data_IF_784769879848
#
_entry.id   IF_784769879848
#
_cell.length_a   1.000
_cell.length_b   1.000
_cell.length_c   1.000
_cell.angle_alpha   90.00
_cell.angle_beta   90.00
_cell.angle_gamma   90.00
#
_symmetry.space_group_name_H-M   'P 1'
#
loop_
_entity.id
_entity.type
_entity.pdbx_description
1 polymer ?
#
# COMPACT_ATOMS: atom_id res chain seq x y z
N UNK A 1 16.90 -50.51 -10.93
CA UNK A 1 16.63 -49.90 -11.96
C UNK A 1 16.71 -48.16 -12.19
N UNK A 2 18.23 -48.23 -12.94
CA UNK A 2 18.54 -49.26 -14.44
C UNK A 2 17.72 -48.56 -15.37
N UNK A 3 17.64 -47.96 -16.64
CA UNK A 3 18.86 -47.20 -16.78
C UNK A 3 19.11 -45.90 -18.38
N UNK A 4 19.52 -45.38 -18.79
CA UNK A 4 21.26 -45.73 -19.43
C UNK A 4 21.53 -44.35 -19.57
N UNK A 5 22.67 -43.71 -20.34
CA UNK A 5 22.95 -43.07 -20.88
C UNK A 5 23.57 -43.05 -22.48
N UNK A 6 24.01 -42.17 -23.36
CA UNK A 6 24.44 -42.06 -24.54
C UNK A 6 23.68 -42.06 -26.02
N UNK A 7 24.53 -40.95 -26.67
CA UNK A 7 26.06 -39.97 -27.06
C UNK A 7 25.52 -39.99 -28.44
N UNK A 8 26.13 -38.80 -29.25
CA UNK A 8 27.22 -38.69 -30.28
C UNK A 8 26.69 -39.12 -31.67
N UNK A 9 26.83 -37.72 -32.63
CA UNK A 9 27.14 -37.49 -33.84
C UNK A 9 26.74 -38.16 -35.27
N UNK A 10 26.72 -37.02 -36.25
CA UNK A 10 26.92 -36.89 -37.28
C UNK A 10 27.45 -36.79 -38.78
N UNK A 11 26.70 -37.12 -39.96
CA UNK A 11 28.14 -37.24 -41.39
C UNK A 11 27.69 -35.81 -42.42
N UNK A 12 28.18 -36.03 -42.94
CA UNK A 12 28.45 -34.94 -44.16
C UNK A 12 28.32 -35.54 -45.40
N UNK A 13 28.88 -34.21 -46.23
CA UNK A 13 29.46 -35.07 -48.11
C UNK A 13 27.86 -34.48 -49.18
N UNK A 14 27.99 -33.97 -50.25
CA UNK A 14 28.92 -33.10 -51.15
C UNK A 14 28.57 -32.99 -52.42
N UNK A 15 29.12 -31.66 -53.00
CA UNK A 15 29.05 -31.51 -54.54
C UNK A 15 28.67 -30.74 -55.60
N UNK A 16 29.45 -30.05 -56.28
CA UNK A 16 29.02 -29.37 -57.22
C UNK A 16 29.59 -28.05 -57.75
N UNK A 17 30.09 -28.24 -59.25
CA UNK A 17 30.94 -26.89 -59.59
C UNK A 17 31.25 -26.93 -61.01
N UNK A 18 32.44 -26.32 -61.29
CA UNK A 18 32.46 -24.97 -62.63
C UNK A 18 31.88 -24.04 -63.42
N UNK A 19 32.58 -23.19 -63.86
CA UNK A 19 33.90 -23.36 -64.60
C UNK A 19 34.91 -21.44 -64.84
N UNK A 20 35.94 -21.90 -65.74
CA UNK A 20 36.51 -21.05 -65.46
C UNK A 20 36.71 -19.93 -66.87
N UNK A 21 37.52 -18.94 -66.49
CA UNK A 21 38.46 -18.16 -67.51
C UNK A 21 39.85 -17.55 -66.97
N UNK A 22 40.76 -17.45 -67.87
CA UNK A 22 41.63 -16.36 -67.08
C UNK A 22 42.48 -15.57 -68.57
N UNK A 23 42.98 -14.25 -68.26
CA UNK A 23 44.32 -13.86 -68.81
C UNK A 23 44.57 -12.34 -68.60
N UNK A 24 45.92 -11.82 -68.46
CA UNK A 24 46.31 -10.56 -69.12
C UNK A 24 47.09 -10.16 -67.51
N UNK A 25 48.77 -10.21 -67.53
CA UNK A 25 49.81 -9.46 -68.25
C UNK A 25 49.63 -8.32 -66.90
N UNK A 26 51.45 -8.71 -66.44
CA UNK A 26 52.48 -7.88 -66.07
C UNK A 26 52.49 -6.37 -65.30
N UNK A 27 53.47 -6.71 -63.75
CA UNK A 27 54.01 -5.71 -63.13
C UNK A 27 54.46 -4.28 -63.49
N UNK A 28 54.44 -3.03 -62.64
CA UNK A 28 55.80 -2.63 -62.33
C UNK A 28 55.21 -2.03 -60.83
N UNK A 29 56.35 -1.61 -60.08
CA UNK A 29 55.84 -1.14 -59.09
C UNK A 29 56.86 0.52 -58.59
N UNK A 30 55.96 0.71 -57.02
CA UNK A 30 56.38 1.96 -56.51
C UNK A 30 56.19 2.21 -55.05
N UNK A 31 56.94 3.00 -54.48
CA UNK A 31 57.98 2.67 -53.29
C UNK A 31 56.92 2.80 -52.14
N UNK A 32 57.93 2.36 -50.44
CA UNK A 32 57.19 2.09 -49.39
C UNK A 32 57.26 3.52 -48.91
N UNK A 33 56.32 4.51 -47.71
CA UNK A 33 56.73 5.23 -47.10
C UNK A 33 56.61 5.03 -45.50
N UNK A 34 57.78 5.86 -44.75
CA UNK A 34 58.11 5.37 -43.52
C UNK A 34 57.31 6.05 -42.54
N UNK A 35 56.76 5.49 -41.52
CA UNK A 35 56.48 6.41 -40.51
C UNK A 35 56.71 6.48 -39.03
N UNK A 36 57.26 6.96 -38.98
CA UNK A 36 58.11 7.37 -37.54
C UNK A 36 57.07 7.36 -36.74
N UNK A 37 57.22 6.88 -35.36
CA UNK A 37 56.62 7.02 -34.11
C UNK A 37 56.39 8.51 -33.60
N UNK A 38 55.28 8.90 -32.91
CA UNK A 38 55.44 9.72 -32.50
C UNK A 38 55.67 9.51 -30.44
N UNK A 39 56.24 10.46 -29.96
CA UNK A 39 56.72 10.09 -28.54
C UNK A 39 55.26 10.33 -27.88
N UNK A 40 55.20 9.38 -26.73
CA UNK A 40 54.15 8.79 -26.33
C UNK A 40 53.54 10.39 -24.97
N UNK A 41 52.45 10.53 -25.05
CA UNK A 41 52.30 11.39 -24.61
C UNK A 41 52.10 11.11 -22.76
N UNK A 42 52.77 12.43 -21.84
CA UNK A 42 53.05 11.67 -20.62
C UNK A 42 51.35 11.59 -19.64
N UNK A 43 51.61 10.07 -19.50
CA UNK A 43 49.62 9.56 -19.07
C UNK A 43 49.62 10.47 -17.26
N UNK A 44 48.41 11.36 -17.77
CA UNK A 44 47.89 11.93 -16.26
C UNK A 44 47.37 11.04 -15.45
N UNK A 45 48.32 10.70 -13.83
CA UNK A 45 48.07 9.87 -13.21
C UNK A 45 46.65 10.33 -12.71
N UNK A 46 45.44 9.79 -13.04
CA UNK A 46 44.07 10.40 -12.20
C UNK A 46 44.30 9.34 -11.09
N UNK A 47 44.43 9.79 -10.05
CA UNK A 47 44.51 9.21 -8.60
C UNK A 47 42.95 8.89 -8.86
N UNK A 48 42.60 7.69 -8.64
CA UNK A 48 41.40 6.78 -8.17
C UNK A 48 41.02 7.12 -6.82
N UNK A 49 40.43 8.68 -6.70
CA UNK A 49 39.80 8.37 -5.35
C UNK A 49 38.66 7.25 -5.08
N UNK A 50 38.86 6.34 -4.48
CA UNK A 50 38.34 5.40 -3.48
C UNK A 50 36.38 5.90 -3.49
N UNK A 51 35.86 5.23 -3.89
CA UNK A 51 34.68 5.89 -4.19
C UNK A 51 34.02 6.09 -2.99
N UNK A 52 33.37 7.33 -2.94
CA UNK A 52 33.12 7.62 -1.41
C UNK A 52 31.72 6.93 -0.77
N UNK A 53 31.56 7.08 0.16
CA UNK A 53 30.99 5.40 0.80
C UNK A 53 29.89 6.68 1.40
N UNK A 54 28.69 6.04 1.65
CA UNK A 54 27.65 6.72 2.80
C UNK A 54 27.77 6.41 4.06
N UNK A 55 27.53 7.28 4.96
CA UNK A 55 27.67 7.77 6.19
C UNK A 55 25.94 7.86 7.19
N UNK A 56 26.26 6.51 7.45
CA UNK A 56 24.99 6.12 8.58
C UNK A 56 24.58 6.58 9.33
N UNK A 57 23.61 7.08 10.30
CA UNK A 57 23.50 7.25 12.13
C UNK A 57 22.42 6.41 11.97
N UNK A 58 22.74 4.81 12.83
CA UNK A 58 21.79 3.93 13.38
C UNK A 58 21.11 3.90 14.56
N UNK A 59 19.97 3.65 14.67
CA UNK A 59 19.16 3.12 15.92
C UNK A 59 18.99 1.84 15.85
N UNK A 60 18.95 1.09 17.38
CA UNK A 60 18.40 -0.47 17.50
C UNK A 60 17.96 -0.78 18.32
N UNK A 61 16.80 -1.54 18.77
CA UNK A 61 16.57 -1.96 20.04
C UNK A 61 16.02 -3.37 19.53
N UNK A 62 16.47 -3.71 20.66
CA UNK A 62 14.80 -5.61 20.79
C UNK A 62 13.63 -5.11 21.65
N UNK A 63 12.63 -4.82 20.60
CA UNK A 63 11.29 -4.61 21.41
C UNK A 63 10.38 -5.62 21.46
N UNK A 64 9.11 -5.78 22.56
CA UNK A 64 8.56 -6.92 23.00
C UNK A 64 7.89 -7.01 21.36
N UNK A 65 7.47 -8.52 21.35
CA UNK A 65 6.52 -9.01 20.11
C UNK A 65 5.81 -9.87 20.41
N UNK A 66 4.92 -10.53 19.59
CA UNK A 66 4.25 -11.56 19.92
C UNK A 66 3.80 -12.06 18.14
N UNK A 67 4.76 -13.33 18.29
CA UNK A 67 4.81 -14.27 16.83
C UNK A 67 4.85 -15.40 16.99
N UNK A 68 3.99 -16.02 16.19
CA UNK A 68 2.89 -17.51 15.91
C UNK A 68 3.13 -18.24 17.57
N UNK A 69 2.29 -17.34 18.24
CA UNK A 69 1.48 -17.83 19.18
C UNK A 69 2.76 -17.49 20.82
N UNK A 70 3.60 -17.38 20.29
CA UNK A 70 4.64 -17.04 21.52
C UNK A 70 5.07 -15.24 21.32
N UNK A 71 5.40 -14.71 23.41
CA UNK A 71 6.18 -13.47 23.19
C UNK A 71 7.17 -13.91 23.34
N UNK A 72 8.12 -12.91 22.34
CA UNK A 72 9.34 -12.68 22.14
C UNK A 72 9.99 -11.52 21.89
N UNK A 73 11.03 -11.14 20.88
CA UNK A 73 11.43 -9.64 21.12
C UNK A 73 12.03 -9.65 19.79
N UNK A 74 11.56 -8.56 18.94
CA UNK A 74 12.27 -7.99 17.34
C UNK A 74 12.95 -7.32 17.08
N UNK A 75 14.20 -6.78 16.49
CA UNK A 75 15.12 -5.71 16.09
C UNK A 75 14.76 -5.07 15.22
N UNK A 76 14.08 -4.22 15.90
CA UNK A 76 14.04 -2.55 15.26
C UNK A 76 15.04 -1.87 14.87
N UNK A 77 14.81 -1.65 13.66
CA UNK A 77 16.22 -0.58 13.21
C UNK A 77 16.07 0.69 12.62
N UNK A 78 16.37 2.11 12.79
CA UNK A 78 15.97 3.02 12.44
C UNK A 78 17.30 3.85 11.62
N UNK A 79 17.36 4.29 10.32
CA UNK A 79 18.35 4.76 10.19
C UNK A 79 18.80 6.07 9.36
N UNK A 80 19.33 7.47 9.43
CA UNK A 80 19.72 8.23 8.92
C UNK A 80 20.46 8.03 7.82
N UNK A 81 20.30 8.10 6.69
CA UNK A 81 21.43 7.90 5.47
C UNK A 81 21.95 9.06 5.27
N UNK A 82 23.60 9.75 5.18
CA UNK A 82 23.81 10.75 4.69
C UNK A 82 24.45 10.10 3.07
N UNK A 83 23.61 10.49 2.20
CA UNK A 83 24.81 9.94 0.61
C UNK A 83 26.02 10.70 0.86
N UNK A 84 26.50 9.69 0.22
CA UNK A 84 27.98 9.48 -0.18
C UNK A 84 28.85 11.01 -0.38
N UNK A 85 28.06 11.33 -1.44
CA UNK A 85 29.13 13.02 -1.64
C UNK A 85 28.51 14.08 -0.47
N UNK A 86 27.82 13.83 0.01
CA UNK A 86 27.52 14.42 1.34
C UNK A 86 28.30 14.10 2.55
N UNK A 87 28.20 13.22 2.82
CA UNK A 87 29.30 12.40 3.44
C UNK A 87 30.47 12.89 3.15
N UNK A 88 30.85 12.80 2.31
CA UNK A 88 32.70 13.40 1.71
C UNK A 88 32.83 14.76 2.10
N UNK A 89 32.00 15.78 1.84
CA UNK A 89 32.12 17.30 2.03
C UNK A 89 32.02 16.96 3.70
N UNK A 90 31.22 16.33 4.09
CA UNK A 90 31.18 16.35 5.30
C UNK A 90 32.79 16.13 6.52
N UNK A 91 33.03 15.27 6.18
CA UNK A 91 34.57 14.47 6.52
C UNK A 91 35.33 15.27 6.13
N UNK A 92 35.34 16.01 5.03
CA UNK A 92 36.44 17.53 4.65
C UNK A 92 36.48 18.60 5.43
N UNK A 93 35.05 18.78 6.07
CA UNK A 93 34.96 19.87 7.07
C UNK A 93 35.27 19.19 8.62
N UNK A 94 35.61 17.62 8.87
CA UNK A 94 35.74 17.65 10.24
C UNK A 94 34.64 17.78 11.17
N UNK A 95 33.29 18.04 10.99
CA UNK A 95 32.88 18.86 12.08
C UNK A 95 31.19 18.26 11.48
N UNK A 96 30.45 18.46 12.27
CA UNK A 96 28.68 18.00 12.42
C UNK A 96 28.11 19.59 11.95
N UNK A 97 27.92 19.56 10.50
CA UNK A 97 27.39 21.04 10.15
C UNK A 97 26.02 21.05 10.11
N UNK A 98 25.67 22.75 10.70
CA UNK A 98 24.13 22.50 11.00
C UNK A 98 22.87 21.84 9.88
N UNK A 99 23.10 21.72 8.90
CA UNK A 99 22.57 21.06 8.06
C UNK A 99 22.52 19.83 8.49
N UNK A 100 23.25 19.00 9.19
CA UNK A 100 23.55 17.70 9.89
C UNK A 100 22.82 17.58 11.13
N UNK A 101 22.38 18.66 12.05
CA UNK A 101 21.88 18.74 13.42
C UNK A 101 20.73 19.28 13.04
N UNK A 102 19.89 19.92 11.96
CA UNK A 102 18.76 19.90 11.28
C UNK A 102 18.16 18.70 11.16
N UNK A 103 18.66 17.82 10.18
CA UNK A 103 18.44 15.96 10.07
C UNK A 103 18.70 15.16 11.24
N UNK A 104 19.67 15.35 12.00
CA UNK A 104 19.28 14.77 13.23
C UNK A 104 18.47 15.40 13.87
N UNK A 105 18.39 16.26 14.44
CA UNK A 105 17.33 17.05 15.46
C UNK A 105 15.70 16.34 14.78
N UNK A 106 15.33 16.38 13.64
CA UNK A 106 14.28 15.72 12.75
C UNK A 106 13.82 14.06 12.75
N UNK A 107 15.25 13.57 12.74
CA UNK A 107 15.12 12.07 12.94
C UNK A 107 15.00 11.75 14.24
N UNK A 108 15.28 12.29 15.40
CA UNK A 108 14.98 11.74 16.67
C UNK A 108 14.39 12.19 16.68
N UNK A 109 13.23 13.13 16.66
CA UNK A 109 11.94 13.36 16.64
C UNK A 109 11.00 12.15 15.92
N UNK A 110 11.06 12.03 14.42
CA UNK A 110 10.86 10.97 13.99
C UNK A 110 10.82 9.55 14.42
N UNK A 111 11.56 9.29 15.27
CA UNK A 111 12.15 8.26 16.09
C UNK A 111 10.84 7.52 16.84
N UNK A 112 10.24 8.20 17.60
CA UNK A 112 9.46 8.01 18.50
C UNK A 112 7.89 8.06 17.67
N UNK A 113 7.72 8.43 16.28
CA UNK A 113 6.63 8.63 15.25
C UNK A 113 5.63 7.43 15.66
N UNK A 114 4.39 7.17 16.07
CA UNK A 114 3.82 5.75 15.87
C UNK A 114 3.44 5.24 16.76
N UNK A 115 4.14 5.36 18.19
CA UNK A 115 4.34 4.27 19.46
C UNK A 115 3.13 3.81 19.89
N UNK A 116 3.01 2.44 20.47
CA UNK A 116 2.08 1.81 20.55
C UNK A 116 2.40 0.40 19.87
N UNK A 117 1.93 -0.67 20.73
CA UNK A 117 1.60 -2.35 19.72
C UNK A 117 1.04 -1.98 17.78
N UNK A 118 1.79 -2.81 17.35
CA UNK A 118 0.76 -2.71 16.22
C UNK A 118 1.07 -4.14 15.44
N UNK A 119 0.16 -5.12 14.70
CA UNK A 119 0.17 -5.69 13.88
C UNK A 119 1.20 -5.38 12.65
N UNK A 120 1.91 -5.79 12.40
CA UNK A 120 2.73 -5.58 10.86
C UNK A 120 2.84 -7.12 10.05
N UNK A 121 2.89 -6.77 8.82
CA UNK A 121 3.08 -7.87 7.89
C UNK A 121 4.37 -8.12 7.24
N UNK A 122 4.46 -8.96 7.59
CA UNK A 122 5.95 -9.49 7.18
C UNK A 122 6.29 -10.21 5.87
N UNK A 123 7.40 -9.78 5.02
CA UNK A 123 7.26 -10.37 3.74
C UNK A 123 7.04 -11.37 3.46
N UNK A 124 7.29 -13.00 3.96
CA UNK A 124 6.68 -14.50 3.95
C UNK A 124 5.10 -14.50 4.15
N UNK A 125 4.57 -13.07 4.51
CA UNK A 125 3.04 -13.53 4.20
C UNK A 125 2.50 -13.94 5.46
N UNK A 126 2.76 -13.41 6.73
CA UNK A 126 2.26 -13.87 8.07
C UNK A 126 1.90 -12.16 8.62
N UNK A 127 1.27 -11.95 10.02
CA UNK A 127 1.25 -10.97 11.25
C UNK A 127 1.92 -11.22 11.91
N UNK A 128 3.13 -10.23 12.50
CA UNK A 128 3.10 -10.21 14.13
C UNK A 128 2.81 -8.78 14.69
N UNK A 129 2.17 -9.22 15.96
CA UNK A 129 2.20 -7.98 17.04
C UNK A 129 3.71 -7.57 17.39
N UNK A 130 4.28 -6.08 17.73
CA UNK A 130 5.04 -5.28 17.40
C UNK A 130 5.23 -4.06 18.44
N UNK A 131 5.38 -4.37 19.48
CA UNK A 131 5.49 -3.05 20.45
C UNK A 131 6.31 -2.05 20.40
N UNK A 132 5.86 -0.70 19.44
CA UNK A 132 7.10 0.06 19.69
C UNK A 132 6.88 1.30 20.91
N UNK A 133 7.89 1.18 21.40
CA UNK A 133 7.85 1.57 22.17
C UNK A 133 9.08 2.95 22.38
N UNK A 134 8.59 4.43 23.10
CA UNK A 134 9.61 5.18 22.95
C UNK A 134 11.01 5.00 23.51
N UNK A 135 11.56 5.64 22.73
CA UNK A 135 13.19 5.63 23.51
C UNK A 135 13.64 7.37 23.28
N UNK A 136 14.07 7.85 24.50
CA UNK A 136 14.38 9.29 24.41
C UNK A 136 16.43 8.95 24.15
N UNK A 137 16.49 9.26 22.95
CA UNK A 137 17.88 9.73 22.24
C UNK A 137 18.94 10.26 23.72
N UNK A 138 20.15 9.80 23.73
CA UNK A 138 21.35 10.95 24.59
C UNK A 138 21.54 12.02 22.99
N UNK A 139 21.35 12.97 22.95
CA UNK A 139 21.52 14.08 21.56
C UNK A 139 22.96 14.34 21.84
N UNK A 140 23.65 14.90 22.99
CA UNK A 140 25.43 14.93 23.03
C UNK A 140 26.00 13.65 23.01
N UNK A 141 25.33 12.72 23.30
CA UNK A 141 26.45 11.37 22.76
C UNK A 141 26.11 10.98 21.08
N UNK A 142 25.07 10.69 20.98
CA UNK A 142 24.71 10.49 19.68
C UNK A 142 25.15 11.11 19.20
N UNK A 143 25.37 12.94 19.00
CA UNK A 143 26.40 13.90 18.11
C UNK A 143 27.57 13.39 18.22
N UNK A 144 28.45 13.02 19.31
CA UNK A 144 29.73 12.71 19.44
C UNK A 144 29.88 11.27 18.74
N UNK A 145 28.86 10.28 18.80
CA UNK A 145 29.15 9.28 17.63
C UNK A 145 28.90 9.56 16.54
N UNK A 146 28.40 10.36 16.06
CA UNK A 146 27.81 10.78 14.50
C UNK A 146 29.44 11.62 13.94
N UNK A 147 29.89 12.43 15.24
CA UNK A 147 31.39 13.15 15.04
C UNK A 147 32.59 12.40 14.39
N UNK A 148 32.47 10.91 15.55
CA UNK A 148 33.57 10.28 15.22
C UNK A 148 33.49 9.51 13.78
N UNK A 149 32.51 9.23 13.61
CA UNK A 149 32.53 8.57 12.39
C UNK A 149 32.41 9.81 10.95
N UNK A 150 33.06 10.88 11.46
CA UNK A 150 32.99 12.00 10.05
C UNK A 150 34.31 12.51 10.17
N UNK A 151 35.36 12.01 11.31
CA UNK A 151 36.50 12.26 11.77
C UNK A 151 37.48 11.36 11.24
N UNK A 152 37.11 9.60 11.88
CA UNK A 152 36.77 8.52 11.62
C UNK A 152 36.82 7.78 9.74
N UNK A 153 37.26 7.78 8.65
CA UNK A 153 37.01 7.37 7.31
C UNK A 153 36.29 5.54 7.68
N UNK A 154 36.72 4.93 8.22
CA UNK A 154 36.39 4.05 8.23
C UNK A 154 35.27 3.20 8.56
N UNK A 155 34.33 4.20 9.83
CA UNK A 155 33.48 3.98 10.27
C UNK A 155 32.23 4.36 9.42
N UNK A 156 31.37 3.66 8.91
CA UNK A 156 30.55 4.10 7.68
C UNK A 156 29.07 4.20 8.71
N UNK A 157 29.37 3.67 9.62
CA UNK A 157 27.94 3.38 11.06
C UNK A 157 28.12 4.04 12.12
N UNK A 158 28.09 5.46 12.24
CA UNK A 158 27.91 5.64 13.65
C UNK A 158 26.27 5.31 14.72
N UNK A 159 26.43 4.85 15.59
CA UNK A 159 25.10 4.41 16.58
C UNK A 159 24.63 5.47 17.48
N UNK A 160 23.66 5.60 17.20
CA UNK A 160 23.05 6.69 17.96
C UNK A 160 22.72 6.06 19.76
N UNK A 161 22.63 6.91 20.47
CA UNK A 161 22.57 6.52 22.28
C UNK A 161 21.35 6.67 22.79
N UNK A 162 21.06 5.74 23.66
CA UNK A 162 19.88 5.35 24.01
C UNK A 162 19.78 6.43 25.97
N UNK A 163 19.56 7.36 25.83
CA UNK A 163 19.19 7.90 27.10
C UNK A 163 18.04 7.32 27.96
N UNK A 164 17.02 6.83 27.80
CA UNK A 164 15.76 6.24 28.08
C UNK A 164 14.75 5.34 27.51
N UNK A 165 14.16 4.65 28.36
CA UNK A 165 13.03 3.50 26.84
C UNK A 165 11.86 3.92 28.32
N UNK A 166 10.71 3.73 27.76
CA UNK A 166 9.64 3.81 27.98
C UNK A 166 8.14 3.20 27.46
N UNK A 167 7.28 2.40 28.25
CA UNK A 167 6.56 1.80 27.43
C UNK A 167 5.27 2.67 27.08
N UNK A 168 4.38 1.94 25.82
CA UNK A 168 3.41 3.14 25.21
C UNK A 168 2.40 2.61 25.71
N UNK A 169 1.23 3.24 26.14
CA UNK A 169 -0.25 3.02 26.39
C UNK A 169 -1.00 2.03 25.97
N UNK A 170 -0.72 1.58 24.94
CA UNK A 170 -0.86 0.42 23.95
C UNK A 170 0.12 -1.10 24.14
N UNK A 171 0.28 -1.48 24.94
CA UNK A 171 1.52 -2.59 25.14
C UNK A 171 1.07 -3.70 24.43
N UNK A 172 2.32 -4.74 24.56
CA UNK A 172 1.71 -6.11 23.81
C UNK A 172 0.55 -6.56 24.51
N UNK A 173 0.70 -6.49 26.11
CA UNK A 173 -0.23 -7.11 26.79
C UNK A 173 -2.13 -6.84 27.06
N UNK A 174 -1.51 -5.00 26.71
CA UNK A 174 -3.05 -4.83 26.34
C UNK A 174 -3.72 -5.18 24.71
N UNK A 175 -3.15 -5.91 24.05
CA UNK A 175 -3.99 -6.59 23.21
C UNK A 175 -3.72 -8.23 23.63
N UNK A 176 -2.77 -9.03 23.66
CA UNK A 176 -2.62 -10.55 24.37
C UNK A 176 -3.91 -10.40 25.69
N UNK A 177 -3.68 -9.59 26.70
CA UNK A 177 -5.24 -9.82 27.36
C UNK A 177 -6.24 -9.97 26.98
N UNK A 178 -6.57 -9.04 25.58
CA UNK A 178 -8.11 -9.50 25.13
C UNK A 178 -8.17 -10.41 24.29
N UNK A 179 -7.18 -11.09 23.99
CA UNK A 179 -6.98 -11.97 23.07
C UNK A 179 -6.94 -11.73 21.58
N UNK A 180 -6.79 -10.30 21.58
CA UNK A 180 -6.29 -9.97 20.16
C UNK A 180 -4.79 -10.40 19.64
N UNK A 181 -4.56 -11.26 19.00
CA UNK A 181 -3.84 -12.16 18.85
C UNK A 181 -3.39 -12.89 17.31
N UNK A 182 -4.49 -12.23 16.50
CA UNK A 182 -4.51 -13.32 15.28
C UNK A 182 -5.46 -12.33 14.12
N UNK A 183 -4.89 -12.65 12.84
CA UNK A 183 -5.55 -11.73 11.79
C UNK A 183 -6.67 -12.70 11.60
N UNK A 184 -8.09 -11.58 10.99
CA UNK A 184 -9.14 -12.46 11.31
C UNK A 184 -9.03 -11.99 9.80
N UNK A 185 -9.13 -11.04 9.11
CA UNK A 185 -9.54 -10.54 7.48
C UNK A 185 -9.47 -8.91 6.70
N UNK A 186 -9.00 -9.01 5.76
CA UNK A 186 -8.89 -7.88 5.04
C UNK A 186 -10.09 -7.25 4.06
N UNK A 187 -9.91 -5.86 4.19
CA UNK A 187 -10.67 -5.13 3.14
C UNK A 187 -9.71 -4.10 2.68
N UNK A 188 -9.91 -4.33 0.98
CA UNK A 188 -8.99 -3.47 0.37
C UNK A 188 -10.21 -2.83 -0.70
N UNK A 189 -9.85 -1.38 -0.99
CA UNK A 189 -10.20 -0.39 -2.23
C UNK A 189 -9.00 -0.19 -2.60
N UNK A 190 -9.22 0.65 -4.01
CA UNK A 190 -8.24 1.49 -4.66
C UNK A 190 -8.90 2.49 -4.77
N UNK A 191 -8.06 3.88 -4.82
CA UNK A 191 -8.05 5.34 -4.91
C UNK A 191 -7.84 5.63 -6.22
N UNK A 192 -7.03 5.14 -6.76
CA UNK A 192 -5.52 6.12 -7.82
C UNK A 192 -6.60 6.65 -9.16
N UNK A 193 -6.08 7.93 -9.32
CA UNK A 193 -6.77 8.72 -10.29
C UNK A 193 -7.83 9.94 -9.84
N UNK A 194 -8.18 9.54 -8.13
CA UNK A 194 -8.96 9.87 -7.61
C UNK A 194 -8.88 11.45 -7.34
N UNK A 195 -9.70 12.59 -7.52
CA UNK A 195 -9.53 14.24 -6.93
C UNK A 195 -8.96 14.14 -5.48
N UNK A 196 -7.94 15.56 -5.52
CA UNK A 196 -7.52 15.98 -4.33
C UNK A 196 -8.46 15.83 -3.40
N UNK A 197 -9.54 16.12 -3.38
CA UNK A 197 -11.32 16.46 -2.34
C UNK A 197 -11.97 15.40 -2.54
N UNK A 198 -11.60 13.86 -2.90
CA UNK A 198 -12.24 12.41 -2.83
C UNK A 198 -11.29 11.85 -2.12
N UNK A 199 -9.75 12.17 -2.38
CA UNK A 199 -8.76 11.05 -1.44
C UNK A 199 -8.81 12.05 -0.20
N UNK A 200 -8.81 13.70 0.46
CA UNK A 200 -9.03 14.23 1.64
C UNK A 200 -10.33 13.64 2.36
N UNK A 201 -11.43 13.23 1.83
CA UNK A 201 -12.51 12.41 2.37
C UNK A 201 -12.04 11.43 2.83
N UNK A 202 -11.86 10.61 1.92
CA UNK A 202 -11.28 9.06 2.42
C UNK A 202 -10.51 9.25 3.28
N UNK A 203 -9.17 10.19 3.20
CA UNK A 203 -8.36 10.04 4.49
C UNK A 203 -8.79 10.67 6.00
N UNK A 204 -9.65 11.49 6.04
CA UNK A 204 -10.65 11.76 6.72
C UNK A 204 -11.57 10.92 7.55
N UNK A 205 -12.17 10.11 6.99
CA UNK A 205 -13.46 8.73 7.18
C UNK A 205 -12.18 7.92 7.72
N UNK A 206 -10.98 7.08 7.17
CA UNK A 206 -10.31 6.56 7.29
C UNK A 206 -9.60 6.68 8.64
N UNK A 207 -9.21 8.34 8.99
CA UNK A 207 -8.60 8.60 10.22
C UNK A 207 -9.37 8.17 11.55
N UNK A 208 -10.72 8.92 11.14
CA UNK A 208 -12.17 8.58 12.25
C UNK A 208 -12.13 7.20 12.85
N UNK A 209 -11.64 5.81 11.47
CA UNK A 209 -11.88 4.56 11.71
C UNK A 209 -10.32 3.78 11.79
N UNK A 210 -9.36 4.38 12.02
CA UNK A 210 -7.58 4.02 12.46
C UNK A 210 -7.67 3.75 13.79
N UNK A 211 -7.25 2.51 13.83
CA UNK A 211 -6.78 1.78 15.25
C UNK A 211 -7.53 1.61 16.62
N UNK A 212 -8.61 0.93 16.25
CA UNK A 212 -9.81 1.06 16.63
C UNK A 212 -10.05 -0.53 17.78
N UNK A 213 -10.33 -0.09 18.60
CA UNK A 213 -11.07 -1.49 19.86
C UNK A 213 -12.55 -1.22 19.62
N UNK A 214 -13.28 -2.92 19.47
CA UNK A 214 -14.36 -3.36 19.55
C UNK A 214 -14.89 -4.14 20.65
N UNK A 215 -14.91 -4.02 21.54
CA UNK A 215 -15.41 -5.57 22.85
C UNK A 215 -17.15 -5.03 22.96
N UNK A 216 -17.55 -6.45 22.42
CA UNK A 216 -18.75 -6.84 22.32
C UNK A 216 -19.74 -6.05 21.44
N UNK A 217 -20.76 -6.65 21.49
CA UNK A 217 -22.08 -5.45 21.08
C UNK A 217 -22.50 -5.58 19.71
N UNK A 218 -23.43 -4.47 19.19
CA UNK A 218 -23.19 -3.86 17.76
C UNK A 218 -23.33 -2.61 17.66
N UNK A 219 -22.28 -2.73 16.71
CA UNK A 219 -21.84 -0.92 16.34
C UNK A 219 -22.21 -0.50 14.81
N UNK A 220 -21.66 1.29 14.71
CA UNK A 220 -22.81 1.80 13.77
C UNK A 220 -21.46 2.44 12.72
N UNK A 221 -20.61 2.36 11.50
CA UNK A 221 -19.69 3.22 11.08
C UNK A 221 -20.04 4.86 10.68
N UNK A 222 -21.57 4.91 10.78
CA UNK A 222 -22.13 6.33 11.20
C UNK A 222 -21.40 6.73 12.23
N UNK A 223 -21.51 6.42 13.29
CA UNK A 223 -21.35 6.70 14.52
C UNK A 223 -19.57 6.93 14.52
N UNK A 224 -18.98 6.11 14.40
CA UNK A 224 -17.10 6.66 14.80
C UNK A 224 -17.01 7.77 13.02
N UNK A 225 -17.58 7.82 12.43
CA UNK A 225 -17.56 8.75 11.14
C UNK A 225 -17.43 10.20 12.01
N UNK A 226 -18.19 10.13 12.54
CA UNK A 226 -18.95 11.19 13.21
C UNK A 226 -20.10 12.01 12.27
N UNK A 227 -20.48 13.99 12.15
CA UNK A 227 -21.34 14.20 11.16
C UNK A 227 -20.04 14.58 10.10
N UNK A 228 -20.64 14.20 9.50
CA UNK A 228 -20.20 14.61 7.67
C UNK A 228 -19.97 15.89 7.68
N UNK A 229 -19.35 17.26 8.07
CA UNK A 229 -19.02 18.08 8.09
C UNK A 229 -18.01 18.54 7.57
N UNK A 230 -17.66 20.20 7.44
CA UNK A 230 -16.31 20.67 6.70
C UNK A 230 -15.46 20.80 8.60
N UNK A 231 -16.31 21.20 9.58
CA UNK A 231 -15.76 21.09 10.87
C UNK A 231 -14.76 19.63 11.72
N UNK A 232 -15.10 18.40 10.61
CA UNK A 232 -14.96 17.61 11.00
C UNK A 232 -14.24 17.38 10.15
N UNK A 233 -13.13 18.03 8.92
CA UNK A 233 -12.62 17.96 7.82
C UNK A 233 -12.68 18.03 6.74
N UNK A 234 -14.31 17.44 6.13
CA UNK A 234 -14.59 16.92 4.77
C UNK A 234 -14.62 18.16 4.12
N UNK A 235 -14.60 17.63 2.51
CA UNK A 235 -14.53 18.58 1.43
C UNK A 235 -15.68 18.46 0.86
N UNK A 236 -16.21 19.20 -0.52
CA UNK A 236 -16.67 18.88 -1.05
C UNK A 236 -16.19 17.93 -2.48
N UNK A 237 -17.01 17.07 -2.56
CA UNK A 237 -16.69 16.17 -3.98
C UNK A 237 -17.65 15.46 -4.56
N UNK A 238 -17.76 14.68 -5.12
CA UNK A 238 -18.46 13.69 -5.72
C UNK A 238 -19.17 12.92 -4.66
N UNK A 239 -20.70 13.24 -4.81
CA UNK A 239 -21.96 12.06 -4.24
C UNK A 239 -22.71 11.86 -5.24
N UNK A 240 -23.33 10.27 -5.00
CA UNK A 240 -24.30 9.74 -5.69
C UNK A 240 -26.13 10.42 -5.03
N UNK A 241 -26.36 10.99 -5.45
CA UNK A 241 -27.82 11.76 -4.74
C UNK A 241 -29.06 11.25 -5.27
N UNK A 242 -29.53 10.84 -4.78
CA UNK A 242 -30.90 10.54 -5.68
C UNK A 242 -30.86 9.95 -7.01
N UNK A 243 -31.25 10.63 -8.27
CA UNK A 243 -31.01 10.11 -9.55
C UNK A 243 -29.64 10.84 -10.40
N UNK A 244 -28.77 11.07 -9.46
CA UNK A 244 -27.79 11.91 -10.04
C UNK A 244 -26.50 11.66 -9.37
N UNK A 245 -25.23 12.20 -10.26
CA UNK A 245 -23.85 11.90 -9.49
C UNK A 245 -24.02 13.87 -9.33
N UNK A 246 -23.74 14.06 -8.27
CA UNK A 246 -23.25 15.63 -7.68
C UNK A 246 -22.35 16.86 -6.86
N UNK A 247 -22.00 17.37 -6.84
CA UNK A 247 -21.46 17.94 -5.60
C UNK A 247 -21.49 18.03 -4.25
N UNK A 248 -21.08 17.61 -2.78
CA UNK A 248 -21.94 17.66 -2.23
C UNK A 248 -20.78 16.95 -1.26
N UNK A 249 -20.82 17.40 0.30
CA UNK A 249 -19.45 17.35 1.61
C UNK A 249 -19.66 15.72 1.56
N UNK A 250 -17.99 15.31 1.61
CA UNK A 250 -17.85 14.02 2.07
C UNK A 250 -18.05 13.32 0.95
N UNK A 251 -18.05 13.72 -0.73
CA UNK A 251 -17.85 12.94 -1.70
C UNK A 251 -16.76 11.69 -1.56
N UNK A 252 -16.76 10.43 -1.35
CA UNK A 252 -15.65 9.47 -1.25
C UNK A 252 -15.84 8.58 -0.12
N UNK A 253 -16.76 8.93 1.01
CA UNK A 253 -16.89 8.13 2.52
C UNK A 253 -17.55 6.76 1.64
N UNK A 254 -18.07 6.53 0.75
CA UNK A 254 -18.72 4.87 0.97
C UNK A 254 -17.60 3.93 0.59
N UNK A 255 -16.29 4.72 0.22
CA UNK A 255 -15.55 3.73 -0.11
C UNK A 255 -14.45 3.24 1.25
N UNK A 256 -14.98 4.18 2.54
CA UNK A 256 -14.18 3.58 3.75
C UNK A 256 -15.16 2.72 3.84
N UNK A 257 -16.47 3.40 4.09
CA UNK A 257 -17.52 2.13 4.64
C UNK A 257 -17.49 0.65 3.98
N UNK A 258 -17.36 0.73 2.42
CA UNK A 258 -16.94 -0.45 1.74
C UNK A 258 -16.03 -1.18 2.33
N UNK A 259 -14.64 -0.62 2.47
CA UNK A 259 -13.31 -1.18 2.44
C UNK A 259 -13.09 -1.93 4.09
N UNK A 260 -14.14 -1.42 5.22
CA UNK A 260 -14.53 -1.67 6.78
C UNK A 260 -15.18 -2.73 6.25
N UNK A 261 -16.34 -2.57 5.82
CA UNK A 261 -17.65 -4.19 5.19
C UNK A 261 -16.78 -5.50 4.37
N UNK A 262 -15.56 -5.00 3.74
CA UNK A 262 -15.04 -6.23 3.40
C UNK A 262 -13.92 -6.76 4.39
N UNK A 263 -13.18 -6.03 5.08
CA UNK A 263 -12.83 -6.44 5.97
C UNK A 263 -13.84 -7.05 7.20
N UNK A 264 -14.64 -6.68 8.03
CA UNK A 264 -15.56 -7.27 8.82
C UNK A 264 -16.56 -8.84 8.28
N UNK A 265 -16.39 -8.77 6.92
CA UNK A 265 -17.11 -9.46 6.22
C UNK A 265 -16.29 -10.60 5.75
N UNK A 266 -14.85 -10.15 5.42
CA UNK A 266 -13.65 -11.64 5.36
C UNK A 266 -13.25 -12.08 7.16
N UNK A 267 -13.49 -11.28 7.73
CA UNK A 267 -13.59 -11.91 9.39
C UNK A 267 -14.60 -12.46 9.62
N UNK A 268 -15.62 -12.85 8.90
CA UNK A 268 -16.76 -13.63 9.12
C UNK A 268 -17.82 -13.25 10.20
N UNK A 269 -17.81 -12.11 10.47
CA UNK A 269 -18.22 -10.97 11.58
C UNK A 269 -20.24 -11.37 10.79
N UNK A 270 -21.12 -11.31 11.51
CA UNK A 270 -22.24 -10.89 11.57
C UNK A 270 -22.58 -9.13 10.68
N UNK A 271 -22.97 -8.87 10.14
CA UNK A 271 -23.67 -8.02 9.45
C UNK A 271 -24.72 -7.83 10.04
N UNK A 272 -25.08 -6.70 10.13
CA UNK A 272 -26.62 -6.06 10.83
C UNK A 272 -27.54 -5.28 10.12
N UNK A 273 -26.42 -4.59 9.35
CA UNK A 273 -27.18 -2.74 8.46
C UNK A 273 -25.82 -3.49 7.43
N UNK A 274 -26.28 -3.33 6.03
CA UNK A 274 -25.50 -2.85 4.90
C UNK A 274 -26.38 -2.49 3.86
N UNK A 275 -26.57 -1.84 2.74
CA UNK A 275 -26.49 -0.55 1.62
C UNK A 275 -25.85 -1.35 0.54
N UNK A 276 -26.15 -1.54 -0.35
CA UNK A 276 -25.07 -1.21 -1.66
C UNK A 276 -25.90 0.06 -2.66
N UNK A 277 -24.48 0.54 -3.20
CA UNK A 277 -24.79 2.03 -4.24
C UNK A 277 -26.33 1.62 -4.99
N UNK A 278 -26.31 2.52 -5.04
CA UNK A 278 -27.87 2.23 -6.16
C UNK A 278 -27.48 1.61 -7.43
N UNK A 279 -26.56 1.87 -8.04
CA UNK A 279 -26.09 1.21 -9.27
C UNK A 279 -24.43 0.67 -9.23
N UNK A 280 -23.98 -0.36 -10.28
CA UNK A 280 -22.45 -0.80 -10.12
C UNK A 280 -21.34 -0.12 -10.41
N UNK A 281 -20.92 1.07 -9.60
CA UNK A 281 -20.15 2.05 -9.64
C UNK A 281 -18.56 1.36 -9.86
N UNK A 282 -17.98 1.88 -11.30
CA UNK A 282 -17.31 0.79 -11.97
C UNK A 282 -15.80 0.49 -10.98
N UNK A 283 -15.12 1.30 -9.91
CA UNK A 283 -14.22 1.05 -9.30
C UNK A 283 -14.66 -0.24 -7.96
N UNK A 284 -16.12 -0.50 -7.39
CA UNK A 284 -15.69 -1.37 -6.52
C UNK A 284 -15.70 -2.47 -6.82
N UNK A 285 -15.39 -3.44 -7.91
CA UNK A 285 -14.51 -4.39 -8.16
C UNK A 285 -13.99 -5.15 -6.75
N UNK A 286 -13.75 -6.57 -6.98
CA UNK A 286 -15.40 -6.95 -7.44
C UNK A 286 -16.60 -6.61 -6.90
N UNK A 287 -17.67 -6.98 -8.07
CA UNK A 287 -19.01 -5.74 -7.60
C UNK A 287 -19.81 -6.82 -6.77
N UNK A 288 -21.16 -6.64 -5.92
CA UNK A 288 -21.59 -7.20 -5.22
C UNK A 288 -21.06 -7.29 -3.47
N UNK A 289 -19.57 -6.36 -3.49
CA UNK A 289 -19.11 -6.39 -2.16
C UNK A 289 -18.65 -5.35 -1.68
N UNK A 290 -20.00 -4.16 -2.28
CA UNK A 290 -19.66 -1.95 -1.76
C UNK A 290 -20.62 -2.43 -0.89
N UNK A 291 -20.20 -1.28 0.06
CA UNK A 291 -21.19 -0.80 0.86
C UNK A 291 -21.35 0.46 0.99
N UNK A 292 -22.70 1.09 0.70
CA UNK A 292 -23.17 2.25 0.87
C UNK A 292 -23.79 3.12 2.56
N UNK A 293 -22.99 4.18 2.50
CA UNK A 293 -23.98 4.74 3.54
C UNK A 293 -24.17 6.51 2.92
N UNK A 294 -25.17 6.78 3.90
CA UNK A 294 -25.37 8.40 3.92
C UNK A 294 -26.26 8.93 5.05
N UNK A 295 -25.75 9.70 5.81
CA UNK A 295 -26.00 9.96 7.04
C UNK A 295 -27.33 10.73 6.90
N UNK A 296 -28.31 10.69 7.86
CA UNK A 296 -28.50 9.83 9.25
C UNK A 296 -28.75 8.21 8.81
N UNK A 297 -29.64 8.35 7.77
CA UNK A 297 -30.65 7.02 6.51
C UNK A 297 -29.73 5.92 6.63
N UNK A 298 -28.63 5.76 5.94
CA UNK A 298 -28.07 4.74 5.42
C UNK A 298 -26.90 4.73 6.34
N UNK A 299 -26.64 3.09 6.75
CA UNK A 299 -25.33 2.98 7.72
C UNK A 299 -24.97 1.65 7.34
N UNK A 300 -23.81 1.25 7.75
CA UNK A 300 -23.27 0.11 7.91
C UNK A 300 -22.96 -0.66 9.75
N UNK A 301 -23.48 -1.61 10.18
CA UNK A 301 -23.71 -2.22 11.16
C UNK A 301 -23.40 -3.81 11.20
N UNK A 302 -22.56 -4.34 12.00
CA UNK A 302 -21.78 -5.17 12.42
C UNK A 302 -21.75 -5.65 13.92
N UNK A 303 -22.04 -7.18 14.22
CA UNK A 303 -21.75 -7.42 15.82
C UNK A 303 -20.27 -7.95 16.17
N UNK A 304 -19.91 -8.02 16.94
CA UNK A 304 -18.79 -8.58 17.46
C UNK A 304 -19.52 -9.84 18.50
N UNK A 305 -19.34 -10.61 17.58
CA UNK A 305 -19.38 -12.52 18.07
C UNK A 305 -18.11 -12.88 18.55
N UNK A 306 -16.99 -12.77 17.95
CA UNK A 306 -15.93 -13.78 18.04
C UNK A 306 -15.44 -14.31 19.52
N UNK A 307 -16.32 -13.48 20.72
CA UNK A 307 -15.89 -14.29 21.90
C UNK A 307 -14.75 -13.34 22.60
N UNK A 308 -14.42 -12.18 22.44
CA UNK A 308 -13.37 -11.68 22.56
C UNK A 308 -13.49 -10.56 22.13
N UNK A 309 -12.16 -9.33 21.97
CA UNK A 309 -12.01 -8.16 21.11
C UNK A 309 -11.79 -8.37 20.21
N UNK A 310 -12.48 -6.97 19.08
CA UNK A 310 -11.17 -7.25 17.78
C UNK A 310 -11.01 -5.47 17.78
N UNK A 311 -10.05 -5.37 17.17
CA UNK A 311 -9.33 -4.75 16.20
C UNK A 311 -9.07 -4.12 15.16
N UNK A 312 -8.97 -2.90 14.62
CA UNK A 312 -9.22 -2.72 13.17
C UNK A 312 -8.06 -1.67 13.01
N UNK A 313 -7.17 -1.62 12.21
CA UNK A 313 -5.72 -1.11 11.84
C UNK A 313 -6.45 -0.99 10.37
N UNK A 314 -6.19 0.39 9.89
CA UNK A 314 -6.05 1.45 8.61
C UNK A 314 -5.15 1.64 8.22
N UNK A 315 -4.47 1.64 7.10
CA UNK A 315 -3.09 2.33 6.26
C UNK A 315 -3.68 2.39 5.17
N UNK A 316 -3.15 3.42 4.11
CA UNK A 316 -2.95 3.85 2.96
C UNK A 316 -2.26 4.43 2.35
N UNK A 317 -1.82 4.11 1.10
CA UNK A 317 -0.93 4.87 0.23
C UNK A 317 -0.95 5.38 -0.78
N UNK A 318 -1.07 6.47 -1.23
CA UNK A 318 -1.01 7.48 -2.36
C UNK A 318 -0.13 7.67 -3.64
N UNK A 319 0.28 6.90 -3.60
CA UNK A 319 1.65 6.67 -4.91
C UNK A 319 0.62 5.54 -5.77
N UNK A 320 0.14 3.86 -4.71
CA UNK A 320 -0.44 3.02 -5.58
C UNK A 320 -1.64 3.28 -4.99
N UNK A 321 -2.67 4.41 -4.48
CA UNK A 321 -3.83 4.45 -4.49
C UNK A 321 -4.60 3.59 -3.64
N UNK A 322 -3.52 2.59 -2.79
CA UNK A 322 -4.21 1.64 -2.07
C UNK A 322 -5.05 1.76 -0.75
N UNK A 323 -6.32 1.76 -0.14
CA UNK A 323 -6.77 1.77 0.77
C UNK A 323 -7.11 0.77 1.45
N UNK A 324 -6.28 -0.04 2.66
CA UNK A 324 -6.21 -1.29 3.59
C UNK A 324 -7.30 -1.10 4.74
N UNK A 325 -7.83 -1.72 5.07
CA UNK A 325 -8.47 -2.31 6.47
C UNK A 325 -8.41 -3.84 6.76
N UNK A 326 -7.24 -3.71 8.24
CA UNK A 326 -7.24 -5.32 8.74
C UNK A 326 -8.07 -5.18 10.05
N UNK A 327 -8.66 -6.26 9.85
CA UNK A 327 -9.50 -6.90 11.48
C UNK A 327 -8.42 -7.83 12.13
N UNK A 328 -8.55 -7.77 13.19
CA UNK A 328 -7.12 -8.79 14.18
C UNK A 328 -8.31 -8.93 15.90
N UNK A 329 -8.22 -10.38 15.97
CA UNK A 329 -9.07 -10.56 17.54
C UNK A 329 -8.43 -11.96 17.57
N UNK A 330 -9.84 -12.51 18.25
CA UNK A 330 -8.99 -13.83 18.76
C UNK A 330 -8.53 -14.82 17.51
N UNK A 331 -8.16 -15.52 17.41
CA UNK A 331 -7.29 -16.90 16.44
C UNK A 331 -8.36 -18.02 16.44
N UNK A 332 -9.32 -18.03 14.80
CA UNK A 332 -10.38 -18.79 13.84
C UNK A 332 -10.03 -20.34 14.08
N UNK A 333 -10.49 -21.56 14.47
CA UNK A 333 -10.18 -23.01 14.26
C UNK A 333 -11.05 -22.93 12.38
N UNK A 334 -11.37 -22.09 12.10
CA UNK A 334 -11.62 -21.47 10.43
C UNK A 334 -11.47 -20.82 9.37
N UNK A 335 -10.95 -20.67 8.52
CA UNK A 335 -11.17 -20.21 7.65
C UNK A 335 -12.52 -19.10 6.83
N UNK A 336 -12.41 -17.99 6.01
CA UNK A 336 -13.06 -17.22 5.42
C UNK A 336 -12.39 -17.47 4.00
N UNK A 337 -14.02 -17.91 3.20
CA UNK A 337 -13.02 -17.38 1.65
C UNK A 337 -14.62 -17.08 0.99
N UNK A 338 -14.65 -16.32 -0.15
CA UNK A 338 -15.39 -15.63 -0.96
C UNK A 338 -15.41 -16.07 -2.13
N UNK A 339 -16.59 -16.58 -2.85
CA UNK A 339 -16.82 -17.18 -4.53
C UNK A 339 -16.66 -15.84 -5.21
N UNK A 340 -16.23 -15.83 -6.26
CA UNK A 340 -16.50 -14.74 -7.34
C UNK A 340 -18.04 -14.68 -7.68
N UNK A 341 -18.42 -13.15 -7.60
CA UNK A 341 -20.37 -12.61 -7.66
C UNK A 341 -20.57 -13.33 -8.76
N UNK A 342 -21.30 -14.04 -9.05
CA UNK A 342 -22.31 -14.30 -10.22
C UNK A 342 -23.49 -13.32 -9.78
N UNK A 343 -23.72 -13.18 -11.83
CA UNK A 343 -24.71 -12.45 -11.85
C UNK A 343 -26.15 -13.30 -11.97
N UNK A 344 -27.14 -12.96 -11.07
CA UNK A 344 -28.38 -14.16 -11.24
C UNK A 344 -29.43 -13.23 -11.98
N UNK A 345 -29.11 -11.93 -12.51
CA UNK A 345 -30.18 -11.20 -13.19
C UNK A 345 -29.33 -10.14 -13.40
N UNK A 346 -29.06 -9.60 -15.10
CA UNK A 346 -28.73 -8.61 -15.46
C UNK A 346 -29.98 -7.72 -16.62
N UNK A 347 -29.54 -6.14 -16.41
CA UNK A 347 -30.10 -5.34 -17.40
C UNK A 347 -29.48 -4.61 -17.70
N UNK A 348 -29.87 -4.25 -19.12
CA UNK A 348 -28.89 -3.24 -20.07
C UNK A 348 -29.15 -2.08 -19.19
N UNK A 349 -28.16 -1.03 -19.60
CA UNK A 349 -28.33 0.44 -19.55
C UNK A 349 -29.48 0.79 -19.86
N UNK A 350 -30.29 1.72 -19.49
CA UNK A 350 -31.20 2.86 -20.30
C UNK A 350 -30.62 3.73 -20.92
N UNK A 351 -31.11 4.38 -22.02
CA UNK A 351 -30.88 5.71 -23.02
C UNK A 351 -29.93 6.47 -22.26
N UNK A 352 -29.31 7.36 -22.85
CA UNK A 352 -28.81 8.28 -21.96
C UNK A 352 -29.71 9.51 -21.79
N UNK A 353 -29.78 10.11 -20.36
CA UNK A 353 -30.27 10.94 -19.88
C UNK A 353 -29.67 12.81 -19.71
N UNK A 354 -30.27 13.73 -20.81
CA UNK A 354 -30.23 14.69 -20.68
C UNK A 354 -30.77 15.68 -19.22
N UNK A 355 -29.89 16.47 -18.63
CA UNK A 355 -30.31 17.35 -17.65
C UNK A 355 -29.96 18.92 -18.31
N UNK A 356 -31.16 19.84 -18.09
CA UNK A 356 -30.62 21.30 -18.74
C UNK A 356 -30.44 21.71 -17.45
N UNK A 357 -29.29 22.75 -17.50
CA UNK A 357 -28.95 23.85 -16.54
C UNK A 357 -27.93 25.15 -17.08
N UNK A 358 -28.13 25.88 -16.00
CA UNK A 358 -27.45 27.18 -16.40
C UNK A 358 -26.06 27.29 -15.86
N UNK A 359 -25.61 26.37 -15.62
CA UNK A 359 -23.90 26.13 -15.35
C UNK A 359 -23.16 25.92 -16.42
N UNK A 360 -23.38 25.88 -17.60
CA UNK A 360 -23.27 25.60 -18.77
C UNK A 360 -23.29 26.17 -19.46
N UNK A 361 -22.32 26.85 -20.47
CA UNK A 361 -23.34 27.56 -22.08
C UNK A 361 -24.08 27.20 -22.43
N UNK A 362 -24.94 27.84 -23.53
CA UNK A 362 -25.82 27.52 -23.91
C UNK A 362 -25.12 26.12 -25.31
N UNK A 363 -25.94 25.24 -25.19
CA UNK A 363 -25.56 23.97 -25.63
C UNK A 363 -24.13 22.98 -25.64
N UNK A 364 -23.55 23.47 -24.55
CA UNK A 364 -22.50 22.68 -23.84
C UNK A 364 -23.00 21.76 -23.45
N UNK A 365 -22.18 21.03 -23.80
CA UNK A 365 -22.64 19.43 -23.15
C UNK A 365 -20.99 18.89 -22.35
N UNK A 366 -22.15 18.44 -21.02
CA UNK A 366 -20.85 17.53 -20.07
C UNK A 366 -21.62 16.09 -19.18
N UNK A 367 -20.72 14.99 -20.10
CA UNK A 367 -20.75 14.17 -18.84
C UNK A 367 -20.90 14.02 -17.66
N UNK A 368 -21.69 13.56 -16.69
CA UNK A 368 -21.67 13.62 -15.32
C UNK A 368 -21.71 12.21 -14.86
N UNK A 369 -22.56 11.21 -15.07
CA UNK A 369 -22.51 9.98 -15.20
C UNK A 369 -22.38 8.93 -16.55
N UNK A 370 -21.79 7.57 -15.76
CA UNK A 370 -21.68 6.69 -16.83
C UNK A 370 -22.27 5.71 -16.69
N UNK A 371 -22.70 4.74 -17.85
CA UNK A 371 -24.10 3.86 -17.97
C UNK A 371 -23.21 2.75 -17.04
N UNK A 372 -24.07 2.13 -16.42
CA UNK A 372 -23.87 1.16 -15.75
C UNK A 372 -24.88 -0.14 -16.04
N UNK A 373 -25.22 -1.93 -16.07
CA UNK A 373 -25.83 -2.79 -16.52
C UNK A 373 -26.76 -2.56 -14.71
N UNK A 374 -27.83 -2.74 -14.56
CA UNK A 374 -28.99 -3.16 -13.64
C UNK A 374 -28.30 -4.91 -13.21
N UNK A 375 -28.04 -5.12 -12.46
CA UNK A 375 -28.84 -6.88 -12.00
C UNK A 375 -28.75 -7.24 -10.43
N UNK A 376 -28.87 -8.53 -10.29
CA UNK A 376 -28.95 -9.13 -8.85
C UNK A 376 -27.36 -9.88 -8.92
N UNK A 377 -26.38 -9.59 -8.26
CA UNK A 377 -25.47 -10.40 -8.04
C UNK A 377 -25.33 -11.15 -6.84
N UNK A 378 -24.93 -12.34 -6.56
CA UNK A 378 -24.22 -13.20 -5.29
C UNK A 378 -22.57 -13.67 -5.25
N UNK A 379 -22.50 -12.96 -3.66
CA UNK A 379 -21.61 -14.16 -3.76
C UNK A 379 -21.43 -14.87 -2.31
N UNK A 380 -20.79 -16.13 -2.13
CA UNK A 380 -20.95 -16.45 -0.78
C UNK A 380 -19.98 -16.31 -0.69
N UNK A 381 -20.19 -16.15 0.76
CA UNK A 381 -19.06 -16.59 2.33
C UNK A 381 -19.12 -18.08 2.46
N UNK A 382 -17.99 -18.51 2.41
CA UNK A 382 -17.92 -19.71 2.73
C UNK A 382 -17.21 -19.97 3.89
N UNK A 383 -17.19 -20.38 4.63
CA UNK A 383 -16.26 -21.15 6.37
C UNK A 383 -15.93 -22.11 6.47
N UNK A 384 -15.29 -22.72 6.19
CA UNK A 384 -14.10 -23.73 5.80
C UNK A 384 -13.22 -24.05 7.04
N UNK A 385 -13.15 -25.36 7.39
CA UNK A 385 -12.47 -26.39 8.19
C UNK A 385 -12.19 -27.66 7.94
N UNK A 386 -10.97 -27.68 8.05
CA UNK A 386 -10.01 -28.45 7.65
C UNK A 386 -10.55 -28.92 6.09
N UNK A 387 -10.16 -27.88 5.30
CA UNK A 387 -10.72 -28.02 3.77
C UNK A 387 -11.86 -28.43 3.76
N UNK A 388 -12.68 -28.31 4.64
CA UNK A 388 -14.42 -28.53 4.24
C UNK A 388 -15.61 -26.87 5.09
N UNK A 389 -16.07 -26.80 3.81
CA UNK A 389 -17.35 -26.10 4.19
C UNK A 389 -18.17 -26.53 5.38
N UNK A 390 -18.51 -25.87 5.94
CA UNK A 390 -18.67 -26.05 7.70
C UNK A 390 -20.52 -25.31 7.30
N UNK A 391 -20.32 -24.06 6.91
CA UNK A 391 -21.19 -23.35 6.94
C UNK A 391 -21.20 -22.05 5.41
N UNK A 392 -21.98 -21.78 4.93
CA UNK A 392 -21.92 -20.80 3.77
C UNK A 392 -23.20 -19.84 4.08
N UNK A 393 -23.23 -18.98 3.88
CA UNK A 393 -23.80 -17.48 3.75
C UNK A 393 -24.04 -17.11 2.14
N UNK A 394 -24.87 -16.90 1.65
CA UNK A 394 -24.79 -15.88 0.51
C UNK A 394 -25.36 -14.29 0.52
N UNK A 395 -24.56 -13.54 0.05
CA UNK A 395 -24.61 -11.78 -0.15
C UNK A 395 -25.37 -11.57 -1.33
N UNK A 396 -26.52 -11.56 -1.57
CA UNK A 396 -27.10 -10.82 -2.63
C UNK A 396 -27.36 -9.16 -2.69
N UNK A 397 -26.79 -8.84 -3.67
CA UNK A 397 -26.23 -7.26 -4.02
C UNK A 397 -27.37 -6.39 -5.00
N UNK A 398 -28.11 -5.72 -5.17
CA UNK A 398 -29.06 -5.27 -6.00
C UNK A 398 -28.39 -4.06 -6.22
N UNK A 399 -29.25 -3.70 -7.99
CA UNK A 399 -27.95 -2.44 -8.62
C UNK A 399 -29.25 -2.15 -9.60
N UNK A 400 -30.20 -0.88 -9.50
CA UNK A 400 -30.91 -0.68 -10.85
C UNK A 400 -29.36 -0.30 -11.43
N UNK A 401 -30.16 -0.30 -13.12
CA UNK A 401 -29.77 0.08 -14.41
C UNK A 401 -29.46 1.46 -14.60
N UNK A 402 -28.35 2.01 -15.05
CA UNK A 402 -27.98 3.70 -14.88
C UNK A 402 -27.71 3.92 -16.29
N UNK A 403 -27.37 4.91 -16.58
CA UNK A 403 -27.96 5.69 -18.23
C UNK A 403 -26.64 7.00 -18.16
N UNK A 404 -25.92 6.27 -18.72
CA UNK A 404 -25.04 8.10 -19.42
C UNK A 404 -26.31 9.37 -18.78
N UNK A 405 -25.61 10.53 -18.26
CA UNK A 405 -26.14 11.07 -17.25
C UNK A 405 -25.31 12.68 -18.05
N UNK A 406 -26.10 13.24 -18.69
CA UNK A 406 -25.59 14.68 -19.35
C UNK A 406 -25.92 15.85 -18.87
N UNK A 407 -25.33 16.69 -18.46
CA UNK A 407 -25.63 18.05 -18.01
C UNK A 407 -25.62 18.84 -19.56
N UNK A 408 -26.34 20.00 -19.82
CA UNK A 408 -26.64 20.57 -21.05
C UNK A 408 -26.78 21.86 -20.44
N UNK A 409 -25.76 22.66 -21.24
CA UNK A 409 -26.66 24.26 -21.00
C UNK A 409 -27.74 24.59 -21.76
N UNK A 410 -28.33 25.32 -20.99
CA UNK A 410 -29.70 26.48 -21.55
C UNK A 410 -29.50 27.35 -22.73
#
# INVERSE_FOLDING_TARGET
MMCTRTLVSAALLMGGATALAQSGTTAIQLPAQVFSPSAPTPATQQTLTAPAQPLVLRFQADVPAYVAGQKTKVRVTKEMNIPAGRAQIIRQRGTVTQSLEQDLTRWMTELNAGGGARFEKQQGGGWVLVQHDLFKLDADATRAALLAAIKDPSIQVAQAKVAAQSHPQRTLDYFISRGITGHLGTGNTNYKGSSKARMTNIHVGASKFKDRLFEGGTFSFNQFLGPISRGNGYVDGLIIAGDRTEEGLGGGICQVSTTVFRSLYMAGLPVRERHTHSYQVSYYKPQGLDAAIYQPTLDLKFANDTGGAIWFQTDWNDETGEFNVYSFGKPRDFQVKLSEPRVIKSTPAPADRTIQTDTLASGQRKQVDWAAPGGTLEVDRLFVRNGQTFKKETLTSNYRAWPNIFLVGR
#
